data_IF_636633226738
#
_entry.id   IF_636633226738
#
_cell.length_a   1.000
_cell.length_b   1.000
_cell.length_c   1.000
_cell.angle_alpha   90.00
_cell.angle_beta   90.00
_cell.angle_gamma   90.00
#
_symmetry.space_group_name_H-M   'P 1'
#
loop_
_entity.id
_entity.type
_entity.pdbx_description
1 polymer ?
#
# COMPACT_ATOMS: atom_id res chain seq x y z
N UNK A 1 15.99 4.12 -11.13
CA UNK A 1 15.54 3.15 -12.19
C UNK A 1 13.89 4.23 -12.63
N UNK A 2 13.46 3.92 -13.93
CA UNK A 2 12.43 4.50 -14.93
C UNK A 2 11.26 3.93 -14.29
N UNK A 3 10.05 4.83 -13.35
CA UNK A 3 8.77 4.66 -13.11
C UNK A 3 8.01 3.80 -13.65
N UNK A 4 8.39 3.24 -15.23
CA UNK A 4 7.63 2.57 -15.78
C UNK A 4 8.00 0.69 -15.37
N UNK A 5 8.63 0.79 -14.67
CA UNK A 5 9.42 -0.31 -13.84
C UNK A 5 8.84 -0.52 -12.51
N UNK A 6 8.50 0.14 -11.96
CA UNK A 6 8.01 0.38 -10.64
C UNK A 6 6.32 0.06 -10.49
N UNK A 7 5.77 0.42 -11.83
CA UNK A 7 4.12 -0.21 -11.98
C UNK A 7 4.11 -2.06 -12.48
N UNK A 8 5.39 -1.82 -13.55
CA UNK A 8 5.12 -3.58 -13.56
C UNK A 8 5.54 -4.15 -12.31
N UNK A 9 6.92 -3.90 -12.00
CA UNK A 9 6.63 -4.65 -10.28
C UNK A 9 5.11 -5.06 -9.51
N UNK A 10 4.75 -3.80 -8.95
CA UNK A 10 3.57 -3.68 -8.42
C UNK A 10 2.46 -4.72 -9.22
N UNK A 11 2.35 -4.79 -10.54
CA UNK A 11 0.98 -5.36 -11.20
C UNK A 11 1.41 -7.07 -11.33
N UNK A 12 2.97 -7.54 -11.22
CA UNK A 12 3.52 -8.41 -11.18
C UNK A 12 2.88 -9.19 -9.96
N UNK A 13 3.50 -8.39 -8.96
CA UNK A 13 3.32 -8.85 -7.63
C UNK A 13 1.87 -8.93 -7.27
N UNK A 14 1.07 -8.37 -7.60
CA UNK A 14 -0.11 -8.77 -7.55
C UNK A 14 -0.94 -9.81 -8.09
N UNK A 15 -0.80 -10.00 -9.52
CA UNK A 15 -1.24 -10.96 -10.53
C UNK A 15 -0.30 -12.48 -9.58
N UNK A 16 1.03 -12.29 -8.82
CA UNK A 16 1.51 -13.74 -8.26
C UNK A 16 0.32 -13.86 -7.04
N UNK A 17 0.15 -13.04 -6.09
CA UNK A 17 -0.73 -13.25 -5.36
C UNK A 17 -2.47 -13.54 -5.51
N UNK A 18 -3.05 -12.74 -6.47
CA UNK A 18 -4.32 -13.64 -6.94
C UNK A 18 -4.28 -14.40 -7.59
N UNK A 19 -3.16 -15.56 -7.95
CA UNK A 19 -2.90 -16.56 -8.86
C UNK A 19 -2.42 -17.73 -7.30
N UNK A 20 -2.52 -16.99 -6.41
CA UNK A 20 -2.34 -18.00 -5.05
C UNK A 20 -0.67 -18.78 -5.36
N UNK A 21 0.24 -17.59 -6.28
CA UNK A 21 1.87 -18.19 -6.14
C UNK A 21 2.50 -17.65 -5.08
N UNK A 22 1.66 -16.55 -4.51
CA UNK A 22 2.65 -16.19 -2.63
C UNK A 22 1.42 -16.00 -1.76
N UNK A 23 1.75 -16.06 -0.81
CA UNK A 23 0.82 -15.90 0.66
C UNK A 23 0.80 -14.69 0.69
N UNK A 24 -0.14 -14.05 2.15
CA UNK A 24 -0.40 -12.64 1.94
C UNK A 24 0.78 -11.79 2.90
N UNK A 25 1.18 -12.73 3.62
CA UNK A 25 2.91 -12.11 4.41
C UNK A 25 3.49 -12.03 3.26
N UNK A 26 3.93 -12.43 2.46
CA UNK A 26 4.80 -12.39 1.26
C UNK A 26 4.81 -11.68 0.25
N UNK A 27 3.69 -11.14 -0.04
CA UNK A 27 2.74 -9.89 -1.08
C UNK A 27 2.90 -8.81 -0.11
N UNK A 28 2.68 -8.75 1.12
CA UNK A 28 2.89 -7.57 1.99
C UNK A 28 4.28 -7.12 2.04
N UNK A 29 5.03 -8.03 2.70
CA UNK A 29 6.79 -8.01 2.57
C UNK A 29 6.84 -7.30 1.35
N UNK A 30 6.88 -7.85 0.09
CA UNK A 30 7.68 -7.81 -1.34
C UNK A 30 7.14 -6.31 -1.72
N UNK A 31 5.88 -6.10 -1.02
CA UNK A 31 5.21 -4.94 -1.70
C UNK A 31 5.80 -3.57 -0.68
N UNK A 32 6.05 -3.70 0.57
CA UNK A 32 6.97 -2.90 1.29
C UNK A 32 7.99 -2.28 0.57
N UNK A 33 8.94 -3.29 0.39
CA UNK A 33 10.57 -3.22 -0.13
C UNK A 33 10.36 -2.47 -1.30
N UNK A 34 9.23 -2.81 -2.65
CA UNK A 34 9.29 -1.93 -3.68
C UNK A 34 8.72 -0.47 -3.50
N UNK A 35 7.86 -0.58 -2.11
CA UNK A 35 7.54 0.91 -1.77
C UNK A 35 8.70 1.75 -1.03
N UNK A 36 9.36 1.26 -0.20
CA UNK A 36 10.09 1.73 0.28
C UNK A 36 11.66 2.13 -0.63
N UNK A 37 11.88 1.55 -1.91
CA UNK A 37 12.37 1.79 -3.06
C UNK A 37 12.03 2.95 -3.80
N UNK A 38 10.89 3.27 -4.27
CA UNK A 38 10.37 4.52 -4.93
C UNK A 38 10.62 5.50 -3.93
N UNK A 39 9.83 5.45 -2.60
CA UNK A 39 10.58 6.70 -1.45
C UNK A 39 11.57 6.70 -1.23
N UNK A 40 12.66 6.27 -1.79
CA UNK A 40 13.79 6.49 -1.18
C UNK A 40 13.82 7.17 -2.32
N UNK A 41 13.99 6.36 -4.11
CA UNK A 41 14.34 7.51 -5.17
C UNK A 41 13.76 8.86 -5.55
N UNK A 42 12.15 8.54 -5.31
CA UNK A 42 11.68 9.76 -5.51
C UNK A 42 11.69 10.83 -4.49
N UNK A 43 11.21 10.33 -3.36
CA UNK A 43 11.55 11.47 -2.29
C UNK A 43 12.88 11.39 -1.45
N UNK A 44 14.01 10.95 -1.58
CA UNK A 44 15.07 11.03 -1.23
C UNK A 44 15.02 10.83 0.28
N UNK A 45 14.16 10.08 0.90
CA UNK A 45 14.17 9.70 2.16
C UNK A 45 14.78 8.10 2.56
N UNK A 46 15.70 7.99 3.25
CA UNK A 46 16.37 6.82 3.62
C UNK A 46 15.35 6.63 4.60
N UNK A 47 14.62 5.32 4.55
CA UNK A 47 13.56 4.78 5.58
C UNK A 47 14.41 4.47 7.10
N UNK A 48 15.67 4.79 7.35
CA UNK A 48 16.35 4.21 8.15
C UNK A 48 16.03 5.45 9.62
N UNK A 49 15.57 6.45 9.49
CA UNK A 49 15.43 7.55 10.29
C UNK A 49 13.74 7.74 10.64
N UNK A 50 13.14 6.85 10.02
CA UNK A 50 11.40 6.84 10.73
C UNK A 50 11.02 6.03 11.05
N UNK A 51 11.41 5.78 12.40
CA UNK A 51 11.09 5.35 13.85
C UNK A 51 10.48 6.98 14.41
N UNK A 52 9.21 7.32 13.80
CA UNK A 52 8.06 8.27 14.69
C UNK A 52 7.37 8.87 13.43
N UNK A 53 6.49 8.74 13.82
CA UNK A 53 5.09 9.41 13.17
C UNK A 53 4.56 8.85 12.37
N UNK A 54 3.56 7.82 12.59
CA UNK A 54 2.25 7.18 11.61
C UNK A 54 1.35 7.23 12.50
N UNK A 55 0.86 8.38 13.35
CA UNK A 55 -0.61 8.10 14.21
C UNK A 55 -1.68 8.57 13.68
N UNK A 56 -1.50 8.96 12.34
CA UNK A 56 -2.27 10.32 11.93
C UNK A 56 -2.76 10.03 10.62
N UNK A 57 -3.35 8.31 10.47
CA UNK A 57 -3.74 7.56 9.45
C UNK A 57 -5.26 6.47 9.86
N UNK A 58 -5.37 6.61 10.67
CA UNK A 58 -6.96 5.69 11.08
C UNK A 58 -7.88 6.46 10.64
N UNK A 59 -7.90 8.01 11.23
CA UNK A 59 -9.26 8.70 10.95
C UNK A 59 -9.71 8.74 10.07
N UNK A 60 -8.79 9.18 9.01
CA UNK A 60 -9.27 9.51 7.21
C UNK A 60 -10.44 8.39 6.89
N UNK A 61 -9.61 6.98 6.99
CA UNK A 61 -9.97 5.62 6.28
C UNK A 61 -11.35 5.37 6.89
N UNK A 62 -11.64 5.61 8.33
CA UNK A 62 -12.86 5.23 9.21
C UNK A 62 -13.88 6.13 8.29
N UNK A 63 -13.27 7.19 8.44
CA UNK A 63 -14.63 8.56 7.92
C UNK A 63 -14.70 7.52 6.55
N UNK A 64 -14.37 7.90 5.43
CA UNK A 64 -14.49 7.17 4.52
C UNK A 64 -15.45 5.83 4.00
N UNK A 65 -15.15 4.57 5.28
CA UNK A 65 -16.07 3.60 5.42
C UNK A 65 -17.82 3.96 5.77
N UNK A 66 -17.46 5.11 6.62
CA UNK A 66 -18.98 5.41 7.50
C UNK A 66 -19.95 6.38 6.58
N UNK A 67 -19.63 6.82 4.90
CA UNK A 67 -20.50 7.30 3.98
C UNK A 67 -21.44 5.91 3.63
N UNK A 68 -20.67 5.36 3.36
CA UNK A 68 -21.48 3.46 2.12
C UNK A 68 -22.33 3.23 3.39
N UNK A 69 -22.45 2.69 4.38
CA UNK A 69 -23.22 2.15 5.89
C UNK A 69 -24.48 2.71 5.74
N UNK A 70 -24.82 4.43 5.29
CA UNK A 70 -25.92 5.06 5.63
C UNK A 70 -26.74 4.92 4.48
N UNK A 71 -26.88 4.45 3.59
CA UNK A 71 -27.66 4.41 2.55
C UNK A 71 -28.38 2.98 2.21
N UNK A 72 -28.33 2.07 2.91
CA UNK A 72 -29.61 1.18 2.96
C UNK A 72 -30.66 1.43 4.37
N UNK A 73 -31.82 1.35 3.52
CA UNK A 73 -33.22 1.12 4.63
C UNK A 73 -33.52 2.54 5.00
N UNK A 74 -33.76 3.31 3.70
CA UNK A 74 -36.06 3.36 4.56
C UNK A 74 -36.21 3.42 3.24
N UNK A 75 -37.22 2.35 3.89
CA UNK A 75 -38.37 2.04 3.01
C UNK A 75 -39.65 3.01 2.53
#
# INVERSE_FOLDING_TARGET
MSEASYSLMLRNLSNDFYHNHIDFDEYRAQRKIILDKIDKELNGRDAAESEGEDELSSSAFMQTVSFYNSTEIDQ
#
